data_IF_239934481534
#
_entry.id   IF_239934481534
#
_cell.length_a   1.000
_cell.length_b   1.000
_cell.length_c   1.000
_cell.angle_alpha   90.00
_cell.angle_beta   90.00
_cell.angle_gamma   90.00
#
_symmetry.space_group_name_H-M   'P 1'
#
loop_
_entity.id
_entity.type
_entity.pdbx_description
1 polymer ?
#
# COMPACT_ATOMS: atom_id res chain seq x y z
N UNK A 1 -13.33 7.69 -13.93
CA UNK A 1 -13.28 6.13 -13.85
C UNK A 1 -12.81 5.01 -14.26
N UNK A 2 -11.97 4.78 -13.11
CA UNK A 2 -10.79 3.87 -13.53
C UNK A 2 -11.96 2.24 -14.06
N UNK A 3 -11.97 2.01 -14.65
CA UNK A 3 -12.60 0.45 -15.09
C UNK A 3 -12.14 -0.61 -14.57
N UNK A 4 -12.21 -0.75 -13.16
CA UNK A 4 -11.67 -2.29 -12.79
C UNK A 4 -12.23 -3.52 -13.31
N UNK A 5 -13.01 -3.40 -14.75
CA UNK A 5 -13.14 -4.31 -15.65
C UNK A 5 -11.99 -4.48 -16.68
N UNK A 6 -10.81 -3.80 -16.03
CA UNK A 6 -9.71 -4.39 -16.89
C UNK A 6 -8.64 -4.84 -16.15
N UNK A 7 -9.07 -5.41 -14.93
CA UNK A 7 -8.01 -6.23 -14.35
C UNK A 7 -8.84 -7.42 -14.38
N UNK A 8 -8.58 -8.87 -14.90
CA UNK A 8 -8.96 -9.27 -15.45
C UNK A 8 -8.55 -10.78 -13.75
N UNK A 9 -8.68 -9.81 -12.69
CA UNK A 9 -8.53 -10.71 -11.84
C UNK A 9 -10.01 -11.74 -11.74
N UNK A 10 -9.96 -13.02 -12.22
CA UNK A 10 -11.09 -14.00 -12.08
C UNK A 10 -12.11 -13.38 -10.59
N UNK A 11 -12.98 -12.54 -11.39
CA UNK A 11 -13.51 -11.92 -9.74
C UNK A 11 -14.88 -12.95 -9.69
N UNK A 12 -15.08 -13.94 -10.56
CA UNK A 12 -15.99 -15.23 -10.46
C UNK A 12 -15.55 -16.18 -9.68
N UNK A 13 -13.99 -16.16 -9.57
CA UNK A 13 -13.15 -17.19 -8.47
C UNK A 13 -13.41 -16.70 -7.30
N UNK A 14 -12.85 -15.34 -6.93
CA UNK A 14 -12.80 -14.37 -5.61
C UNK A 14 -11.25 -14.81 -5.53
N UNK A 15 -10.15 -14.95 -6.48
CA UNK A 15 -8.86 -14.83 -5.72
C UNK A 15 -7.89 -14.73 -7.30
N UNK A 16 -6.48 -14.89 -6.88
CA UNK A 16 -6.01 -15.79 -8.11
C UNK A 16 -4.74 -16.71 -7.99
N UNK A 17 -3.99 -17.26 -8.50
CA UNK A 17 -3.05 -18.64 -9.01
C UNK A 17 -1.97 -17.69 -8.48
N UNK A 18 -1.32 -18.14 -7.62
CA UNK A 18 0.05 -17.37 -6.95
C UNK A 18 1.20 -18.29 -7.02
N UNK A 19 2.48 -17.98 -7.56
CA UNK A 19 2.74 -18.84 -7.79
C UNK A 19 4.70 -17.90 -7.47
N UNK A 20 5.03 -19.33 -6.32
CA UNK A 20 6.48 -18.50 -5.71
C UNK A 20 7.37 -19.73 -6.03
N UNK A 21 8.89 -19.28 -7.00
CA UNK A 21 9.94 -20.70 -7.27
C UNK A 21 9.09 -21.66 -7.66
N UNK A 22 8.28 -21.89 -8.21
CA UNK A 22 7.52 -23.41 -8.61
C UNK A 22 6.03 -23.70 -7.51
N UNK A 23 5.86 -23.16 -6.28
CA UNK A 23 5.05 -23.48 -5.79
C UNK A 23 3.56 -22.36 -5.87
N UNK A 24 2.41 -23.37 -6.50
CA UNK A 24 1.56 -22.57 -7.13
C UNK A 24 0.13 -22.69 -5.84
N UNK A 25 -0.25 -21.86 -5.68
CA UNK A 25 -1.06 -21.66 -4.92
C UNK A 25 -2.21 -20.63 -4.78
N UNK A 26 -3.28 -20.92 -4.95
CA UNK A 26 -4.65 -20.01 -5.07
C UNK A 26 -4.61 -19.11 -3.76
N UNK A 27 -4.70 -17.71 -3.83
CA UNK A 27 -4.81 -16.72 -3.50
C UNK A 27 -6.87 -16.30 -2.91
N UNK A 28 -6.83 -16.40 -1.94
CA UNK A 28 -8.81 -15.87 -2.47
C UNK A 28 -8.93 -14.78 -1.33
N UNK A 29 -9.37 -13.52 -2.06
CA UNK A 29 -9.75 -12.35 -1.52
C UNK A 29 -10.96 -12.48 -0.46
N UNK A 30 -10.31 -11.82 0.76
CA UNK A 30 -11.51 -12.05 1.53
C UNK A 30 -12.67 -11.05 0.94
N UNK A 31 -12.70 -9.91 0.18
CA UNK A 31 -13.99 -8.90 -0.45
C UNK A 31 -13.21 -8.34 -1.54
N UNK A 32 -13.82 -7.62 -2.65
CA UNK A 32 -13.24 -6.93 -3.35
C UNK A 32 -13.91 -5.87 -3.74
N UNK A 33 -13.73 -4.59 -3.69
CA UNK A 33 -15.49 -3.67 -3.90
C UNK A 33 -14.68 -2.49 -4.29
N UNK A 34 -15.18 -1.74 -5.38
CA UNK A 34 -14.99 -0.27 -5.78
C UNK A 34 -15.64 0.70 -4.65
N UNK A 35 -16.53 0.10 -3.74
CA UNK A 35 -17.27 1.03 -2.80
C UNK A 35 -16.38 1.74 -1.53
N UNK A 36 -15.55 2.52 -1.75
CA UNK A 36 -14.65 2.87 -1.15
C UNK A 36 -15.23 3.69 0.77
N UNK A 37 -16.15 3.21 1.04
CA UNK A 37 -16.97 3.29 2.42
C UNK A 37 -17.07 2.28 2.79
N UNK A 38 -17.24 0.70 2.18
CA UNK A 38 -17.36 -0.50 2.32
C UNK A 38 -15.97 -0.89 2.99
N UNK A 39 -15.04 -0.79 2.02
CA UNK A 39 -13.52 -1.19 1.98
C UNK A 39 -12.17 -0.53 3.01
N UNK A 40 -12.99 0.61 3.41
CA UNK A 40 -12.24 1.42 4.50
C UNK A 40 -12.97 1.65 5.99
N UNK A 41 -14.16 0.84 6.08
CA UNK A 41 -14.76 0.66 7.17
C UNK A 41 -14.47 -0.28 8.09
N UNK A 42 -14.00 -0.18 9.18
CA UNK A 42 -13.43 -1.15 10.32
C UNK A 42 -11.85 -1.42 9.96
N UNK A 43 -11.43 -0.97 8.91
CA UNK A 43 -9.93 -1.14 8.42
C UNK A 43 -8.68 -0.66 9.50
N UNK A 44 -8.21 -1.63 9.84
CA UNK A 44 -7.31 -0.81 10.62
C UNK A 44 -5.67 0.21 10.08
N UNK A 45 -5.56 -0.71 8.90
CA UNK A 45 -4.74 -0.54 8.07
C UNK A 45 -4.96 -0.37 6.29
N UNK A 46 -5.21 0.69 6.03
CA UNK A 46 -4.95 0.97 4.65
C UNK A 46 -3.83 1.03 3.81
N UNK A 47 -3.21 -0.26 2.67
CA UNK A 47 -2.32 -0.18 1.77
C UNK A 47 -2.52 0.20 0.67
N UNK A 48 -1.68 0.73 0.36
CA UNK A 48 -1.72 1.94 -0.82
C UNK A 48 -0.70 1.27 -1.56
N UNK A 49 -1.36 1.00 -2.59
CA UNK A 49 0.46 0.44 -3.84
C UNK A 49 -0.36 0.76 -5.11
N UNK A 50 -0.13 2.15 -5.83
CA UNK A 50 -0.46 2.77 -6.67
C UNK A 50 0.67 3.00 -7.17
N UNK A 51 1.24 3.76 -8.39
CA UNK A 51 1.99 4.82 -8.93
C UNK A 51 2.15 5.92 -8.32
N UNK A 52 3.34 6.26 -8.41
CA UNK A 52 3.17 7.59 -7.41
C UNK A 52 2.80 8.72 -7.95
N UNK A 53 2.29 9.22 -9.47
CA UNK A 53 1.54 9.74 -10.62
C UNK A 53 0.05 9.92 -10.05
N UNK A 54 -0.35 8.99 -9.08
CA UNK A 54 -1.92 8.61 -8.93
C UNK A 54 -1.92 8.99 -7.29
N UNK A 55 -0.90 9.44 -6.49
CA UNK A 55 -1.56 9.44 -5.29
C UNK A 55 -2.51 10.84 -4.58
N UNK A 56 -2.16 12.07 -5.10
CA UNK A 56 -3.32 12.98 -5.11
C UNK A 56 -4.90 12.73 -5.33
N UNK A 57 -4.86 11.57 -6.71
CA UNK A 57 -5.98 11.66 -7.43
C UNK A 57 -6.71 10.56 -6.23
N UNK A 58 -5.74 9.37 -5.46
CA UNK A 58 -6.45 8.85 -4.22
C UNK A 58 -6.80 9.56 -3.25
N UNK A 59 -5.93 10.31 -2.85
CA UNK A 59 -5.84 11.07 -1.37
C UNK A 59 -7.54 11.93 -1.99
N UNK A 60 -7.44 12.50 -2.86
CA UNK A 60 -9.01 13.35 -3.13
C UNK A 60 -10.06 12.18 -3.14
N UNK A 61 -10.42 10.64 -3.33
CA UNK A 61 -11.27 9.99 -3.53
C UNK A 61 -11.41 9.52 -1.72
N UNK A 62 -10.33 9.12 -1.22
CA UNK A 62 -10.52 8.57 -0.04
C UNK A 62 -10.36 9.37 1.06
N UNK A 63 -10.33 10.90 0.83
CA UNK A 63 -10.27 12.13 1.85
C UNK A 63 -11.83 11.86 2.38
N UNK A 64 -12.83 11.63 1.88
CA UNK A 64 -13.94 11.61 2.42
C UNK A 64 -14.35 10.84 3.38
N UNK A 65 -13.64 9.84 3.50
CA UNK A 65 -13.96 8.36 4.03
C UNK A 65 -13.03 7.78 5.34
N UNK A 66 -11.83 8.37 4.72
CA UNK A 66 -10.60 8.19 5.74
C UNK A 66 -11.02 8.88 7.27
N UNK A 67 -10.73 8.11 8.51
CA UNK A 67 -10.61 9.05 9.82
C UNK A 67 -9.27 8.95 10.64
N UNK A 68 -9.62 9.54 11.98
CA UNK A 68 -8.12 9.34 12.36
C UNK A 68 -7.55 8.36 12.76
N UNK A 69 -8.28 6.73 12.83
CA UNK A 69 -8.11 5.70 12.96
C UNK A 69 -7.39 4.65 12.23
N UNK A 70 -7.96 5.25 10.90
CA UNK A 70 -6.60 4.40 10.10
C UNK A 70 -5.19 4.39 9.76
N UNK A 71 -4.47 3.64 9.79
CA UNK A 71 -3.05 3.94 9.24
C UNK A 71 -3.28 3.84 7.77
N UNK A 72 -2.89 4.78 6.95
CA UNK A 72 -2.35 4.99 5.90
C UNK A 72 -1.28 4.22 5.44
N UNK A 73 -0.65 3.62 4.76
CA UNK A 73 0.40 2.82 4.61
C UNK A 73 0.73 2.68 2.76
N UNK A 74 1.83 3.55 2.61
CA UNK A 74 2.51 3.35 1.24
C UNK A 74 3.42 2.55 1.09
N UNK A 75 3.01 1.52 0.49
CA UNK A 75 3.69 0.31 0.00
C UNK A 75 4.30 0.87 -1.35
N UNK A 76 4.92 1.80 -1.56
CA UNK A 76 5.65 2.30 -2.67
C UNK A 76 6.68 2.97 -2.48
N UNK A 77 7.95 2.81 -3.63
CA UNK A 77 8.88 3.70 -3.82
C UNK A 77 8.86 5.08 -3.82
N UNK A 78 10.05 6.07 -3.02
CA UNK A 78 10.20 7.21 -2.84
C UNK A 78 9.32 8.46 -3.41
N UNK A 79 8.09 8.12 -2.63
CA UNK A 79 7.03 9.20 -3.46
C UNK A 79 6.55 10.54 -2.26
N UNK A 80 7.28 10.21 -0.98
CA UNK A 80 6.57 11.21 -0.22
C UNK A 80 5.00 11.32 -0.08
N UNK A 81 4.67 10.20 -0.18
CA UNK A 81 3.22 9.81 -0.16
C UNK A 81 1.99 10.39 0.71
N UNK A 82 2.58 10.52 2.40
CA UNK A 82 1.72 10.87 3.21
C UNK A 82 1.91 12.44 3.55
N UNK A 83 3.15 13.33 2.91
CA UNK A 83 2.68 14.82 2.60
C UNK A 83 1.97 15.22 1.53
N UNK A 84 2.39 14.48 0.43
CA UNK A 84 0.75 14.93 -0.51
C UNK A 84 -0.49 14.64 -0.08
N UNK A 85 -0.53 13.22 0.48
CA UNK A 85 -1.95 13.01 0.88
C UNK A 85 -2.44 14.25 1.89
N UNK A 86 -1.71 14.64 2.86
CA UNK A 86 -1.60 15.27 3.67
C UNK A 86 -2.37 17.01 3.12
N UNK A 87 -1.47 17.65 2.12
CA UNK A 87 -1.80 18.63 1.58
C UNK A 87 -2.99 18.44 0.75
N UNK A 88 -3.60 17.04 0.21
CA UNK A 88 -4.74 17.14 -0.02
C UNK A 88 -6.03 17.40 0.88
N UNK A 89 -5.85 16.87 1.69
CA UNK A 89 -6.82 17.12 3.32
C UNK A 89 -7.14 18.34 3.19
N UNK A 90 -5.78 19.30 3.96
CA UNK A 90 -5.29 20.67 3.92
C UNK A 90 -6.53 21.65 2.63
N UNK A 91 -5.97 21.18 1.12
CA UNK A 91 -6.11 21.79 0.52
C UNK A 91 -7.67 21.73 0.20
N UNK A 92 -8.13 20.64 0.70
CA UNK A 92 -9.91 20.12 0.76
C UNK A 92 -10.87 20.73 2.39
N UNK A 93 -10.08 21.24 3.18
CA UNK A 93 -10.68 22.05 4.42
C UNK A 93 -11.16 20.50 5.19
N UNK A 94 -10.22 19.53 4.87
CA UNK A 94 -11.41 18.09 5.62
C UNK A 94 -10.15 18.01 7.05
N UNK A 95 -10.76 18.09 8.24
CA UNK A 95 -10.21 18.13 9.35
C UNK A 95 -10.34 16.47 9.95
N UNK A 96 -8.98 15.66 9.36
CA UNK A 96 -9.07 14.86 9.51
C UNK A 96 -7.64 14.37 9.65
N UNK A 97 -6.73 13.62 10.41
CA UNK A 97 -5.63 13.44 11.01
C UNK A 97 -5.43 11.78 10.90
N UNK A 98 -5.23 10.98 9.88
CA UNK A 98 -4.92 9.83 9.68
C UNK A 98 -3.37 9.61 10.43
N UNK A 99 -3.06 8.16 10.65
CA UNK A 99 -1.63 7.98 10.43
C UNK A 99 -1.06 7.53 9.36
N UNK A 100 0.20 8.13 9.10
CA UNK A 100 0.87 7.74 8.13
C UNK A 100 2.21 6.93 8.30
N UNK A 101 2.27 6.10 7.40
CA UNK A 101 3.50 4.88 7.36
C UNK A 101 4.00 4.99 5.46
N UNK A 102 5.51 4.68 5.57
CA UNK A 102 5.94 4.64 4.01
C UNK A 102 7.14 3.55 4.09
N UNK A 103 7.36 3.02 3.03
CA UNK A 103 8.01 2.14 2.80
C UNK A 103 8.99 2.64 1.73
N UNK A 104 10.46 2.74 1.87
CA UNK A 104 11.40 2.85 1.12
C UNK A 104 10.99 2.47 -0.52
N UNK A 105 10.39 1.07 -0.82
CA UNK A 105 10.75 0.39 -2.14
C UNK A 105 9.89 -0.51 -1.53
N UNK A 106 8.89 -1.19 -2.88
CA UNK A 106 7.69 -2.15 -3.06
C UNK A 106 8.42 -3.12 -2.10
N UNK A 107 7.79 -3.91 -1.06
CA UNK A 107 7.58 -5.32 -0.38
C UNK A 107 8.40 -6.25 -1.40
N UNK A 108 7.26 -6.63 -2.68
CA UNK A 108 7.71 -7.45 -3.57
C UNK A 108 7.74 -6.91 -4.73
N UNK A 109 8.62 -7.67 -6.06
CA UNK A 109 8.84 -8.16 -7.30
C UNK A 109 7.63 -8.62 -7.71
N UNK A 110 6.82 -8.33 -8.40
CA UNK A 110 5.75 -9.47 -9.04
C UNK A 110 5.58 -8.87 -10.28
N UNK A 111 5.14 -10.22 -11.15
CA UNK A 111 4.90 -10.10 -12.51
C UNK A 111 3.40 -11.30 -12.09
N UNK A 112 2.34 -10.21 -13.21
CA UNK A 112 1.03 -10.54 -13.57
C UNK A 112 0.45 -10.96 -14.73
N UNK A 113 -0.11 -12.02 -15.09
CA UNK A 113 -1.10 -12.61 -16.31
C UNK A 113 -2.13 -12.64 -16.39
N UNK A 114 -2.61 -11.57 -16.57
CA UNK A 114 -4.00 -10.86 -16.85
C UNK A 114 -4.92 -11.95 -17.63
N UNK A 115 -4.07 -12.51 -18.41
CA UNK A 115 -4.69 -13.75 -19.09
C UNK A 115 -5.49 -14.91 -18.14
N UNK A 116 -4.67 -15.19 -17.42
CA UNK A 116 -4.37 -16.38 -16.77
C UNK A 116 -4.90 -16.27 -15.24
N UNK A 117 -5.00 -14.71 -15.19
CA UNK A 117 -5.68 -14.39 -13.24
C UNK A 117 -4.16 -15.24 -12.73
N UNK A 118 -2.84 -15.69 -13.06
CA UNK A 118 -1.98 -15.42 -12.37
C UNK A 118 -1.00 -14.65 -11.83
N UNK A 119 -0.43 -14.69 -10.76
CA UNK A 119 0.72 -13.60 -10.32
C UNK A 119 2.28 -14.40 -9.64
N UNK A 120 3.20 -13.96 -10.68
CA UNK A 120 4.45 -14.83 -10.15
C UNK A 120 5.36 -13.78 -9.04
N UNK A 121 5.48 -14.32 -8.09
CA UNK A 121 6.76 -13.54 -7.42
C UNK A 121 7.73 -13.88 -7.67
N UNK A 122 8.78 -12.26 -8.20
CA UNK A 122 10.07 -12.53 -9.19
C UNK A 122 11.00 -12.09 -7.98
N UNK A 123 10.45 -11.02 -7.54
CA UNK A 123 11.56 -10.70 -5.92
C UNK A 123 11.04 -10.54 -4.75
N UNK A 124 11.48 -11.38 -4.07
CA UNK A 124 11.16 -11.10 -2.46
C UNK A 124 12.11 -9.71 -1.76
N UNK A 125 12.12 -8.95 -1.22
CA UNK A 125 12.80 -7.81 -1.10
C UNK A 125 12.57 -8.22 0.65
N UNK A 126 13.97 -8.23 0.82
CA UNK A 126 14.46 -8.95 2.25
C UNK A 126 14.97 -7.30 3.10
N UNK A 127 14.68 -6.30 2.83
CA UNK A 127 15.08 -5.08 3.69
C UNK A 127 14.55 -4.24 2.87
N UNK A 128 13.23 -4.03 3.65
CA UNK A 128 12.53 -2.79 3.15
C UNK A 128 12.50 -2.01 4.66
N UNK A 129 13.22 -0.58 3.85
CA UNK A 129 12.82 0.55 5.62
C UNK A 129 11.58 1.17 5.71
N UNK A 130 11.04 1.16 6.94
CA UNK A 130 9.57 2.11 7.19
C UNK A 130 10.03 2.87 8.39
N UNK A 131 9.03 3.88 7.63
CA UNK A 131 9.21 5.00 8.72
C UNK A 131 7.31 5.50 8.69
N UNK A 132 7.55 6.28 9.82
CA UNK A 132 6.20 6.88 9.62
C UNK A 132 6.36 8.68 9.67
N UNK A 133 5.23 9.25 8.96
CA UNK A 133 4.97 10.82 9.14
C UNK A 133 5.42 11.60 10.62
N UNK A 134 4.54 11.00 11.89
CA UNK A 134 5.11 11.60 13.01
C UNK A 134 6.22 10.38 13.39
N UNK A 135 7.08 10.28 13.85
CA UNK A 135 8.37 9.86 14.84
C UNK A 135 7.50 9.61 16.11
N UNK A 136 6.49 9.32 16.41
CA UNK A 136 5.97 9.34 17.81
C UNK A 136 5.26 7.93 17.65
N UNK A 137 4.72 8.06 16.21
CA UNK A 137 3.65 6.80 15.70
C UNK A 137 4.39 5.80 15.56
N UNK A 138 5.97 6.08 15.43
CA UNK A 138 6.63 4.55 14.71
C UNK A 138 6.59 3.02 15.40
N UNK A 139 6.95 3.07 16.79
CA UNK A 139 6.66 2.21 17.14
C UNK A 139 4.89 1.30 17.43
N UNK A 140 4.37 2.02 17.02
CA UNK A 140 2.91 1.25 17.05
C UNK A 140 2.30 0.93 15.64
N UNK A 141 2.51 1.85 14.38
CA UNK A 141 2.56 1.65 13.44
C UNK A 141 3.61 0.53 12.87
N UNK A 142 4.34 0.65 12.95
CA UNK A 142 5.74 -0.58 13.10
C UNK A 142 5.49 -1.80 12.98
N UNK A 143 4.83 -2.52 14.86
CA UNK A 143 4.12 -3.70 15.02
C UNK A 143 2.63 -3.96 14.57
N UNK A 144 2.17 -2.71 14.31
CA UNK A 144 0.74 -3.33 12.79
C UNK A 144 1.02 -3.58 11.99
N UNK A 145 1.98 -3.21 11.16
CA UNK A 145 2.60 -3.81 9.37
C UNK A 145 3.38 -4.69 9.86
N UNK A 146 4.31 -4.77 10.44
CA UNK A 146 5.16 -5.58 10.57
C UNK A 146 4.40 -7.26 11.05
N UNK A 147 3.17 -7.86 11.45
CA UNK A 147 2.50 -8.86 11.50
C UNK A 147 1.97 -9.20 9.89
N UNK A 148 2.19 -8.58 8.82
CA UNK A 148 2.07 -8.84 7.50
C UNK A 148 3.41 -8.40 6.86
N UNK A 149 4.32 -8.09 7.43
CA UNK A 149 5.68 -7.96 6.66
C UNK A 149 6.87 -7.94 7.68
N UNK A 150 7.73 -9.54 8.19
CA UNK A 150 8.17 -9.22 9.04
C UNK A 150 9.69 -9.03 8.80
N UNK A 151 10.02 -8.27 7.76
CA UNK A 151 11.11 -8.11 7.03
C UNK A 151 11.82 -6.73 7.05
N UNK A 152 10.40 -5.88 7.84
CA UNK A 152 10.81 -4.32 7.96
C UNK A 152 11.94 -3.67 8.71
N UNK A 153 12.33 -3.01 8.26
CA UNK A 153 13.70 -2.51 9.43
C UNK A 153 12.81 -0.91 9.58
N UNK A 154 12.65 -0.72 11.25
CA UNK A 154 12.50 0.64 11.34
C UNK A 154 13.39 1.94 11.16
N UNK A 155 13.01 2.81 10.21
CA UNK A 155 13.77 3.84 9.96
C UNK A 155 13.00 5.13 10.62
N UNK A 156 13.89 6.02 11.04
CA UNK A 156 13.36 7.26 12.39
C UNK A 156 12.97 8.59 11.37
N UNK A 157 13.70 8.44 10.36
CA UNK A 157 13.46 9.69 9.11
C UNK A 157 12.77 9.26 7.93
N UNK A 158 11.45 9.83 8.16
CA UNK A 158 10.68 9.63 6.42
C UNK A 158 11.26 10.12 5.42
N UNK A 159 11.97 11.36 5.65
CA UNK A 159 13.17 11.59 4.24
C UNK A 159 14.15 10.90 4.02
N UNK A 160 14.52 9.97 4.60
CA UNK A 160 15.43 9.40 4.69
C UNK A 160 14.88 7.87 3.91
N UNK A 161 14.24 7.72 4.76
CA UNK A 161 13.40 6.53 3.50
C UNK A 161 13.33 6.27 2.48
N UNK A 162 12.81 7.78 2.02
CA UNK A 162 12.46 8.20 0.90
C UNK A 162 13.36 8.42 -0.18
N UNK A 163 14.66 8.96 0.32
CA UNK A 163 15.54 8.73 -0.13
C UNK A 163 16.75 7.86 -0.41
N UNK A 164 16.44 6.78 0.66
CA UNK A 164 17.05 5.42 0.56
C UNK A 164 16.24 4.76 -0.90
N UNK A 165 15.93 5.03 -1.58
CA UNK A 165 15.33 4.01 -2.31
C UNK A 165 16.21 2.99 -2.91
N UNK A 166 15.73 2.01 -2.61
CA UNK A 166 16.23 0.02 -2.90
C UNK A 166 15.86 -0.29 -3.89
N UNK A 167 15.73 0.82 -5.40
CA UNK A 167 15.58 0.40 -6.18
C UNK A 167 17.11 0.14 -6.83
N UNK A 168 17.16 -1.90 -6.92
CA UNK A 168 18.06 -2.36 -7.63
C UNK A 168 18.10 -1.75 -8.80
N UNK A 169 19.28 -1.12 -9.05
CA UNK A 169 19.67 -0.77 -10.83
C UNK A 169 19.51 -2.26 -11.31
N UNK A 170 18.58 -2.64 -12.19
CA UNK A 170 18.94 -3.53 -12.67
C UNK A 170 19.58 -3.60 -13.93
#
# INVERSE_FOLDING_TARGET
NVDISTFDVDLEKGGFDFNNEGEEKFLEFSDISDDMVYVLDGADIVQVIIPSSFIEYYAKVMSKFVTNDHLIFFNIAASMGSIRFMNVLEDRHIDVHPHFAEANTLTYGTRVDFNNAKVDLSLNVRRVFFSTFDRSELNESYEKVSKIYDYLLKEESLLKTNLENGNPEV
#
